data_IF_365400735146
#
_entry.id   IF_365400735146
#
_cell.length_a   1.000
_cell.length_b   1.000
_cell.length_c   1.000
_cell.angle_alpha   90.00
_cell.angle_beta   90.00
_cell.angle_gamma   90.00
#
_symmetry.space_group_name_H-M   'P 1'
#
loop_
_entity.id
_entity.type
_entity.pdbx_description
1 polymer ?
#
# COMPACT_ATOMS: atom_id res chain seq x y z
N UNK A 1 18.85 60.35 -37.16
CA UNK A 1 20.57 59.84 -37.01
C UNK A 1 20.77 59.67 -35.89
N UNK A 2 21.42 58.82 -35.66
CA UNK A 2 21.87 58.18 -34.02
C UNK A 2 21.07 57.84 -33.28
N UNK A 3 21.49 56.33 -32.44
CA UNK A 3 22.66 55.90 -32.81
C UNK A 3 21.79 54.08 -31.77
N UNK A 4 21.85 53.19 -32.10
CA UNK A 4 21.92 51.62 -31.37
C UNK A 4 22.53 51.51 -29.88
N UNK A 5 22.09 51.36 -28.98
CA UNK A 5 23.02 50.21 -27.98
C UNK A 5 21.93 49.11 -27.72
N UNK A 6 22.60 48.60 -28.16
CA UNK A 6 22.07 47.02 -27.63
C UNK A 6 23.46 46.70 -26.82
N UNK A 7 22.78 46.07 -25.63
CA UNK A 7 23.94 45.36 -24.69
C UNK A 7 23.90 44.23 -24.35
N UNK A 8 24.85 42.94 -24.43
CA UNK A 8 24.27 41.49 -24.42
C UNK A 8 24.73 40.86 -22.82
N UNK A 9 23.57 40.24 -22.88
CA UNK A 9 24.20 39.82 -21.66
C UNK A 9 24.24 38.07 -21.63
N UNK A 10 25.32 37.59 -22.08
CA UNK A 10 25.92 36.82 -20.55
C UNK A 10 25.43 35.17 -20.86
N UNK A 11 26.24 34.41 -21.77
CA UNK A 11 26.18 32.75 -21.23
C UNK A 11 25.37 32.53 -19.94
N UNK A 12 24.99 31.28 -20.82
CA UNK A 12 24.50 30.20 -19.66
C UNK A 12 25.02 28.72 -20.63
N UNK A 13 26.11 28.18 -19.90
CA UNK A 13 26.20 26.81 -20.09
C UNK A 13 25.81 25.56 -20.29
N UNK A 14 25.14 25.06 -21.32
CA UNK A 14 24.09 24.36 -21.41
C UNK A 14 25.32 22.78 -21.66
N UNK A 15 25.20 22.65 -19.93
CA UNK A 15 25.83 21.61 -19.70
C UNK A 15 25.39 20.36 -18.91
N UNK A 16 24.36 19.93 -19.84
CA UNK A 16 23.93 18.57 -18.99
C UNK A 16 23.64 16.94 -20.22
N UNK A 17 24.54 16.35 -19.74
CA UNK A 17 24.09 14.71 -19.70
C UNK A 17 23.56 14.03 -20.85
N UNK A 18 24.84 13.32 -21.60
CA UNK A 18 24.34 12.01 -22.24
C UNK A 18 23.03 11.03 -21.63
N UNK A 19 22.19 10.39 -22.49
CA UNK A 19 21.18 9.80 -21.83
C UNK A 19 21.98 8.22 -21.33
N UNK A 20 22.01 7.86 -20.64
CA UNK A 20 22.65 6.83 -20.13
C UNK A 20 21.30 5.52 -20.36
N UNK A 21 21.31 5.04 -21.25
CA UNK A 21 20.51 3.57 -21.74
C UNK A 21 20.43 2.80 -20.88
N UNK A 22 19.50 2.84 -19.81
CA UNK A 22 19.52 1.90 -19.16
C UNK A 22 18.38 0.71 -19.70
N UNK A 23 19.01 -0.42 -20.30
CA UNK A 23 18.44 -1.61 -20.64
C UNK A 23 17.77 -2.22 -19.98
N UNK A 24 16.29 -2.34 -19.49
CA UNK A 24 15.90 -3.20 -18.66
C UNK A 24 14.67 -3.77 -19.36
N UNK A 25 15.41 -4.78 -20.23
CA UNK A 25 14.90 -5.89 -20.76
C UNK A 25 13.64 -6.56 -20.01
N UNK A 26 12.64 -6.09 -19.71
CA UNK A 26 11.59 -6.81 -18.91
C UNK A 26 11.46 -8.47 -19.21
N UNK A 27 11.76 -8.96 -19.14
CA UNK A 27 11.80 -10.68 -19.28
C UNK A 27 9.96 -10.98 -18.73
N UNK A 28 8.78 -10.96 -19.83
CA UNK A 28 7.80 -10.66 -19.04
C UNK A 28 7.72 -12.46 -19.64
N UNK A 29 7.74 -13.01 -18.23
CA UNK A 29 7.56 -14.82 -18.28
C UNK A 29 5.99 -14.60 -18.26
N UNK A 30 5.41 -14.61 -19.67
CA UNK A 30 3.88 -14.95 -19.25
C UNK A 30 3.99 -16.58 -18.66
N UNK A 31 3.50 -16.63 -18.15
CA UNK A 31 3.00 -18.06 -17.44
C UNK A 31 1.54 -18.79 -18.50
N UNK A 32 1.98 -19.31 -19.22
CA UNK A 32 1.02 -20.30 -19.48
C UNK A 32 1.00 -21.73 -18.51
N UNK A 33 -0.45 -21.59 -18.19
CA UNK A 33 -0.44 -22.53 -17.37
C UNK A 33 -0.84 -24.36 -18.25
N UNK A 34 0.25 -24.50 -18.66
CA UNK A 34 0.05 -25.40 -19.27
C UNK A 34 0.58 -27.13 -18.35
N UNK A 35 -1.30 -26.99 -17.78
CA UNK A 35 -1.56 -28.28 -17.19
C UNK A 35 -1.50 -29.37 -17.69
N UNK A 36 -0.36 -29.87 -18.47
CA UNK A 36 -0.68 -31.36 -19.18
C UNK A 36 0.56 -30.91 -19.28
N UNK A 37 1.67 -32.25 -18.19
CA UNK A 37 2.63 -33.12 -18.34
C UNK A 37 2.58 -33.87 -16.76
N UNK A 38 1.93 -34.55 -16.77
CA UNK A 38 1.77 -35.52 -14.99
C UNK A 38 1.06 -36.76 -15.95
N UNK A 39 1.88 -37.09 -17.12
CA UNK A 39 2.10 -38.36 -17.45
C UNK A 39 3.10 -39.36 -17.45
N UNK A 40 3.94 -38.67 -17.33
CA UNK A 40 5.17 -39.47 -17.55
C UNK A 40 6.16 -40.07 -16.31
N UNK A 41 5.24 -39.99 -15.16
CA UNK A 41 5.64 -40.57 -14.09
C UNK A 41 5.47 -42.34 -14.28
N UNK A 42 4.50 -42.76 -15.14
CA UNK A 42 4.29 -44.27 -15.33
C UNK A 42 4.87 -44.89 -15.69
N UNK A 43 6.42 -44.68 -16.37
CA UNK A 43 7.69 -45.54 -17.25
C UNK A 43 8.23 -46.42 -16.16
N UNK A 44 8.73 -45.97 -14.91
CA UNK A 44 8.91 -46.95 -14.13
C UNK A 44 8.48 -48.11 -13.81
N UNK A 45 9.30 -49.41 -13.54
CA UNK A 45 8.33 -50.54 -13.28
C UNK A 45 8.97 -50.96 -12.59
N UNK A 46 10.56 -50.67 -11.58
CA UNK A 46 10.81 -51.27 -10.28
C UNK A 46 9.94 -51.09 -9.31
N UNK A 47 9.69 -52.07 -8.72
CA UNK A 47 9.39 -52.51 -7.18
C UNK A 47 9.20 -51.13 -6.16
N UNK A 48 10.56 -50.79 -6.17
CA UNK A 48 10.54 -49.61 -5.42
C UNK A 48 10.09 -48.46 -5.49
N UNK A 49 9.86 -47.90 -6.91
CA UNK A 49 9.06 -47.15 -7.53
C UNK A 49 7.91 -47.15 -7.06
N UNK A 50 6.84 -48.70 -7.05
CA UNK A 50 5.64 -48.45 -6.91
C UNK A 50 5.25 -48.23 -5.40
N UNK A 51 5.88 -48.86 -4.91
CA UNK A 51 6.11 -49.08 -3.02
C UNK A 51 5.91 -47.59 -2.71
N UNK A 52 6.63 -46.27 -3.22
CA UNK A 52 6.64 -44.87 -3.29
C UNK A 52 5.04 -44.36 -3.85
N UNK A 53 4.78 -44.67 -4.87
CA UNK A 53 3.80 -43.87 -5.60
C UNK A 53 2.39 -44.78 -4.99
N UNK A 54 2.09 -46.22 -4.51
CA UNK A 54 1.15 -46.54 -3.59
C UNK A 54 0.95 -45.96 -1.88
N UNK A 55 2.28 -45.47 -1.80
CA UNK A 55 2.45 -44.26 -0.45
C UNK A 55 1.58 -43.49 -0.61
N UNK A 56 2.20 -42.41 -1.78
CA UNK A 56 1.67 -41.43 -2.32
C UNK A 56 -0.24 -41.57 -2.32
N UNK A 57 -0.61 -42.35 -3.18
CA UNK A 57 -1.94 -42.63 -3.50
C UNK A 57 -2.61 -42.69 -2.51
N UNK A 58 -2.30 -43.43 -1.09
CA UNK A 58 -3.19 -44.13 -0.10
C UNK A 58 -3.44 -43.19 0.95
N UNK A 59 -2.25 -41.59 0.53
CA UNK A 59 -2.94 -40.44 1.94
C UNK A 59 -3.82 -40.31 1.29
N UNK A 60 -5.33 -40.53 1.59
CA UNK A 60 -6.63 -40.13 1.93
C UNK A 60 -6.16 -38.96 2.97
N UNK A 61 -6.06 -37.72 2.22
CA UNK A 61 -5.98 -36.28 3.11
C UNK A 61 -7.36 -36.11 3.40
N UNK A 62 -8.18 -36.86 4.35
CA UNK A 62 -9.18 -35.79 5.27
C UNK A 62 -8.70 -35.45 6.23
N UNK A 63 -8.77 -33.85 6.18
CA UNK A 63 -9.72 -33.49 7.29
C UNK A 63 -9.00 -33.10 8.55
N UNK A 64 -7.33 -32.94 8.68
CA UNK A 64 -6.88 -32.22 9.86
C UNK A 64 -6.43 -30.76 9.51
N UNK A 65 -7.08 -29.27 9.86
CA UNK A 65 -6.69 -28.18 9.28
C UNK A 65 -5.13 -28.09 10.60
N UNK A 66 -3.95 -28.54 9.94
CA UNK A 66 -2.93 -28.59 10.31
C UNK A 66 -2.56 -26.98 10.33
N UNK A 67 -2.49 -26.32 11.58
CA UNK A 67 -2.11 -25.19 11.96
C UNK A 67 -0.98 -24.87 11.11
N UNK A 68 -0.92 -24.02 9.92
CA UNK A 68 0.15 -23.79 9.21
C UNK A 68 1.53 -23.43 9.79
N UNK A 69 2.00 -24.05 10.15
CA UNK A 69 3.78 -23.51 10.76
C UNK A 69 4.22 -22.93 10.29
N UNK A 70 4.46 -21.53 11.38
CA UNK A 70 5.11 -20.54 11.37
C UNK A 70 6.56 -20.31 11.02
N UNK A 71 6.91 -20.66 10.11
CA UNK A 71 8.44 -20.97 9.88
C UNK A 71 9.15 -19.43 10.28
N UNK A 72 10.48 -19.59 11.42
CA UNK A 72 10.88 -18.46 12.16
C UNK A 72 11.69 -17.92 10.84
N UNK A 73 12.22 -16.08 11.20
CA UNK A 73 13.19 -15.65 10.81
C UNK A 73 14.31 -16.84 10.10
N UNK A 74 15.06 -17.19 10.92
CA UNK A 74 16.37 -18.29 10.98
C UNK A 74 15.90 -19.60 9.58
N UNK A 75 14.91 -20.04 10.02
CA UNK A 75 14.41 -21.44 9.20
C UNK A 75 13.57 -20.79 7.77
N UNK A 76 13.49 -19.69 7.65
CA UNK A 76 13.19 -19.18 6.32
C UNK A 76 14.50 -18.74 5.48
N UNK A 77 15.69 -18.84 5.91
CA UNK A 77 16.50 -18.04 5.43
C UNK A 77 17.57 -19.32 5.11
N UNK A 78 17.25 -20.27 6.22
CA UNK A 78 18.00 -21.98 5.64
C UNK A 78 16.79 -22.22 4.43
N UNK A 79 16.41 -22.13 4.39
CA UNK A 79 15.29 -22.81 2.95
C UNK A 79 15.85 -21.89 1.99
N UNK A 80 16.18 -20.26 1.97
CA UNK A 80 16.34 -19.58 0.98
C UNK A 80 17.96 -20.20 0.40
N UNK A 81 18.76 -20.24 1.17
CA UNK A 81 19.94 -20.92 0.82
C UNK A 81 19.73 -22.18 0.22
N UNK A 82 19.26 -23.09 0.77
CA UNK A 82 19.16 -24.38 -0.09
C UNK A 82 18.39 -24.22 -1.33
N UNK A 83 17.34 -23.37 -1.70
CA UNK A 83 16.93 -22.96 -2.93
C UNK A 83 17.72 -22.71 -4.20
N UNK A 84 18.60 -21.31 -3.27
CA UNK A 84 20.07 -20.69 -4.20
C UNK A 84 20.76 -22.00 -4.40
N UNK A 85 21.45 -22.49 -3.76
CA UNK A 85 22.23 -24.16 -3.71
C UNK A 85 21.50 -24.91 -5.06
N UNK A 86 20.32 -25.08 -4.53
CA UNK A 86 19.47 -25.93 -5.93
C UNK A 86 19.20 -25.27 -7.07
N UNK A 87 19.25 -24.00 -7.05
CA UNK A 87 19.46 -23.15 -8.15
C UNK A 87 21.08 -23.28 -8.69
N UNK A 88 22.27 -23.55 -8.35
CA UNK A 88 23.40 -23.41 -8.68
C UNK A 88 23.81 -24.46 -9.16
N UNK A 89 23.53 -25.62 -8.53
CA UNK A 89 23.23 -26.88 -8.64
C UNK A 89 22.80 -27.32 -10.21
N UNK A 90 21.84 -26.89 -9.96
CA UNK A 90 20.86 -27.27 -11.91
C UNK A 90 21.72 -26.24 -12.81
N UNK A 91 22.38 -24.87 -12.63
CA UNK A 91 23.36 -24.19 -13.72
C UNK A 91 24.59 -25.34 -13.63
N UNK A 92 25.23 -25.92 -12.41
CA UNK A 92 26.50 -26.56 -12.74
C UNK A 92 25.99 -27.81 -13.62
N UNK A 93 25.12 -28.86 -13.86
CA UNK A 93 24.63 -29.99 -13.85
C UNK A 93 24.05 -29.38 -15.43
N UNK A 94 24.01 -28.78 -15.94
CA UNK A 94 23.19 -27.99 -17.13
C UNK A 94 22.33 -29.14 -17.78
N UNK A 95 21.54 -29.25 -18.66
CA UNK A 95 20.79 -30.35 -19.42
C UNK A 95 20.95 -31.57 -19.26
N UNK A 96 21.81 -32.45 -18.99
CA UNK A 96 22.66 -33.62 -18.85
C UNK A 96 21.28 -34.37 -17.56
N UNK A 97 20.95 -33.42 -16.73
CA UNK A 97 19.63 -33.77 -15.68
C UNK A 97 18.35 -33.58 -15.88
N UNK A 98 17.86 -33.18 -17.21
CA UNK A 98 16.61 -32.62 -17.55
C UNK A 98 15.58 -33.73 -16.97
N UNK A 99 16.20 -35.23 -16.90
CA UNK A 99 15.27 -36.22 -16.50
C UNK A 99 15.04 -36.89 -14.70
N UNK A 100 16.22 -36.16 -14.45
CA UNK A 100 16.58 -36.67 -12.91
C UNK A 100 15.85 -35.83 -12.03
N UNK A 101 16.14 -35.91 -10.71
CA UNK A 101 14.92 -35.26 -9.54
C UNK A 101 15.43 -33.69 -9.52
N UNK A 102 16.66 -33.38 -10.34
CA UNK A 102 17.26 -32.09 -10.12
C UNK A 102 16.74 -31.15 -10.68
N UNK A 103 15.53 -31.57 -11.95
CA UNK A 103 14.76 -30.69 -12.92
C UNK A 103 14.69 -29.49 -12.52
N UNK A 104 13.86 -29.45 -11.27
CA UNK A 104 13.65 -28.48 -10.62
C UNK A 104 13.88 -28.23 -9.20
N UNK A 105 14.58 -27.09 -8.88
CA UNK A 105 15.25 -26.36 -7.69
C UNK A 105 13.50 -26.47 -6.52
N UNK A 106 13.27 -26.04 -6.85
CA UNK A 106 11.54 -25.76 -6.20
C UNK A 106 11.33 -27.32 -5.41
N UNK A 107 11.27 -28.58 -6.52
CA UNK A 107 11.15 -29.82 -6.27
C UNK A 107 12.17 -30.61 -5.29
N UNK A 108 14.15 -30.19 -5.12
CA UNK A 108 14.31 -30.25 -3.81
C UNK A 108 14.61 -29.94 -3.21
N UNK A 109 14.31 -28.52 -3.44
CA UNK A 109 14.02 -27.88 -1.54
C UNK A 109 12.67 -28.46 -1.23
N UNK A 110 11.59 -28.96 -1.83
CA UNK A 110 10.67 -29.19 -1.29
C UNK A 110 10.91 -30.84 -0.73
N UNK A 111 11.63 -31.19 -1.37
CA UNK A 111 11.52 -32.95 -0.92
C UNK A 111 12.78 -33.22 0.05
N UNK A 112 13.76 -32.66 0.28
CA UNK A 112 14.59 -32.22 0.93
C UNK A 112 14.67 -31.82 2.58
N UNK A 113 14.08 -31.13 2.66
CA UNK A 113 13.55 -30.69 4.20
C UNK A 113 12.25 -30.76 4.47
N UNK A 114 11.33 -31.37 3.66
CA UNK A 114 10.07 -32.07 3.75
C UNK A 114 8.86 -30.62 3.87
N UNK A 115 9.08 -29.30 3.13
CA UNK A 115 8.57 -28.30 3.04
C UNK A 115 7.57 -28.14 1.58
N UNK A 116 6.39 -28.01 1.54
CA UNK A 116 5.81 -27.51 0.50
C UNK A 116 6.07 -26.60 -0.31
N UNK A 117 5.91 -27.17 -1.50
CA UNK A 117 6.26 -26.43 -2.63
C UNK A 117 5.72 -24.95 -2.53
N UNK A 118 4.49 -25.19 -2.26
CA UNK A 118 3.72 -23.68 -1.89
C UNK A 118 4.47 -22.85 -0.92
N UNK A 119 5.01 -23.36 0.35
CA UNK A 119 5.81 -22.56 1.30
C UNK A 119 6.62 -22.36 0.46
N UNK A 120 7.73 -22.85 -0.14
CA UNK A 120 8.76 -22.86 -0.73
C UNK A 120 8.89 -21.35 -1.84
N UNK A 121 7.99 -21.49 -2.52
CA UNK A 121 7.28 -20.77 -3.74
C UNK A 121 6.97 -19.20 -3.02
N UNK A 122 6.59 -19.18 -1.78
CA UNK A 122 5.89 -18.12 -1.03
C UNK A 122 7.28 -17.46 -0.54
N UNK A 123 8.26 -17.82 -0.09
CA UNK A 123 9.57 -17.18 0.56
C UNK A 123 10.58 -17.51 -0.45
N UNK A 124 10.16 -17.86 -1.80
CA UNK A 124 11.22 -17.44 -3.00
C UNK A 124 11.00 -16.92 -3.91
N UNK A 125 9.90 -16.11 -3.93
CA UNK A 125 9.55 -14.67 -4.18
C UNK A 125 9.91 -14.10 -2.88
N UNK A 126 10.89 -13.38 -3.44
CA UNK A 126 11.38 -12.28 -2.48
C UNK A 126 10.48 -11.12 -3.16
N UNK A 127 9.47 -11.01 -2.11
CA UNK A 127 8.71 -9.50 -2.09
C UNK A 127 9.95 -8.75 -2.36
N UNK A 128 9.90 -7.91 -3.41
CA UNK A 128 10.62 -7.32 -3.93
C UNK A 128 11.36 -6.44 -2.66
N UNK A 129 12.62 -6.02 -2.16
CA UNK A 129 12.57 -5.38 -1.05
C UNK A 129 11.90 -4.14 -1.31
N UNK A 130 10.88 -3.93 -0.07
CA UNK A 130 9.57 -2.99 -0.18
C UNK A 130 10.27 -2.17 -0.18
N UNK A 131 9.65 -1.40 -1.95
CA UNK A 131 10.23 -0.35 -2.29
C UNK A 131 10.01 0.77 -1.46
N UNK A 132 10.16 0.96 -0.97
CA UNK A 132 9.93 1.73 0.38
C UNK A 132 7.98 1.97 0.92
N UNK A 133 7.60 0.27 0.79
CA UNK A 133 6.44 0.59 0.46
C UNK A 133 5.26 1.08 0.67
N UNK A 134 5.05 1.78 -0.43
CA UNK A 134 4.43 3.38 -0.15
C UNK A 134 3.56 3.14 1.13
N UNK A 135 4.17 2.90 2.54
CA UNK A 135 3.01 3.07 3.34
C UNK A 135 1.57 3.98 3.51
N UNK A 136 1.10 4.35 2.80
CA UNK A 136 0.01 5.16 2.87
C UNK A 136 -0.54 4.75 4.32
N UNK A 137 -0.01 5.84 5.83
CA UNK A 137 -0.08 5.62 6.29
C UNK A 137 -1.28 6.24 6.89
N UNK A 138 -2.75 6.24 7.31
CA UNK A 138 -3.88 6.47 7.45
C UNK A 138 -4.16 8.10 7.04
N UNK A 139 -2.98 8.84 8.11
CA UNK A 139 -2.57 10.45 8.24
C UNK A 139 -2.19 10.73 6.35
N UNK A 140 -1.42 10.41 5.85
CA UNK A 140 -1.07 10.49 4.47
C UNK A 140 -2.11 10.32 3.66
N UNK A 141 -3.41 9.46 3.67
CA UNK A 141 -4.20 9.58 3.19
C UNK A 141 -5.20 10.50 3.20
N UNK A 142 -5.16 10.89 4.45
CA UNK A 142 -6.42 12.32 4.94
C UNK A 142 -5.56 13.35 4.46
N UNK A 143 -4.22 13.79 4.64
CA UNK A 143 -3.69 14.75 3.97
C UNK A 143 -3.43 14.73 2.39
N UNK A 144 -3.88 13.64 1.72
CA UNK A 144 -3.95 14.06 0.19
C UNK A 144 -5.37 14.10 -0.12
N UNK A 145 -6.42 13.40 0.58
CA UNK A 145 -7.62 13.82 0.43
C UNK A 145 -7.98 15.75 0.88
N UNK A 146 -7.45 16.11 1.62
CA UNK A 146 -7.28 17.16 1.50
C UNK A 146 -6.84 18.44 1.07
N UNK A 147 -5.56 17.91 0.41
CA UNK A 147 -4.63 18.24 -0.62
C UNK A 147 -5.11 18.61 -1.94
N UNK A 148 -6.01 17.18 -2.19
CA UNK A 148 -6.71 17.06 -3.88
C UNK A 148 -8.15 17.74 -3.46
N UNK A 149 -9.14 18.17 -2.83
CA UNK A 149 -10.30 18.50 -2.58
C UNK A 149 -10.37 19.07 -1.75
N UNK A 150 -9.72 19.32 -0.62
CA UNK A 150 -9.76 20.39 0.08
C UNK A 150 -10.03 22.18 -0.37
N UNK A 151 -9.83 22.68 -1.42
CA UNK A 151 -9.62 24.34 -1.88
C UNK A 151 -11.63 24.14 -2.51
N UNK A 152 -11.93 22.91 -2.97
CA UNK A 152 -13.02 22.93 -3.70
C UNK A 152 -13.98 23.16 -2.50
N UNK A 153 -14.14 21.79 -1.73
CA UNK A 153 -14.87 21.28 -0.69
C UNK A 153 -14.83 21.60 0.82
N UNK A 154 -13.65 21.68 1.06
CA UNK A 154 -12.89 21.90 2.26
C UNK A 154 -13.93 22.72 3.35
N UNK A 155 -14.03 23.65 2.66
CA UNK A 155 -14.74 24.93 3.65
C UNK A 155 -16.03 24.98 3.05
N UNK A 156 -16.70 24.42 2.27
CA UNK A 156 -18.62 24.03 2.33
C UNK A 156 -18.55 22.84 3.49
N UNK A 157 -17.81 21.65 3.36
CA UNK A 157 -17.71 20.84 4.12
C UNK A 157 -17.38 21.20 5.84
N UNK A 158 -17.00 22.16 5.91
CA UNK A 158 -16.46 22.65 7.23
C UNK A 158 -17.27 23.36 8.06
N UNK A 159 -18.45 24.36 7.24
CA UNK A 159 -19.35 25.23 7.20
C UNK A 159 -20.56 24.66 7.36
N UNK A 160 -21.05 23.76 6.70
CA UNK A 160 -22.19 22.25 7.28
C UNK A 160 -22.37 21.40 8.50
N UNK A 161 -20.77 21.17 8.85
CA UNK A 161 -21.34 20.59 9.86
C UNK A 161 -20.81 21.72 11.12
N UNK A 162 -20.80 22.49 11.20
CA UNK A 162 -20.40 23.27 12.37
C UNK A 162 -21.87 24.19 12.19
N UNK A 163 -22.51 24.49 11.22
CA UNK A 163 -24.13 24.62 11.53
C UNK A 163 -24.87 23.76 12.06
N UNK A 164 -24.84 22.52 11.64
CA UNK A 164 -25.13 20.76 11.92
C UNK A 164 -25.32 20.84 13.61
N UNK A 165 -24.02 21.20 13.89
CA UNK A 165 -23.30 21.00 15.21
C UNK A 165 -23.98 22.37 15.89
N UNK A 166 -24.28 23.48 15.56
CA UNK A 166 -24.95 24.90 16.27
C UNK A 166 -26.02 24.14 16.55
N UNK A 167 -26.74 23.28 15.96
CA UNK A 167 -28.22 22.95 15.74
C UNK A 167 -28.57 21.67 16.87
N UNK A 168 -27.41 21.16 17.58
CA UNK A 168 -27.73 19.98 18.28
C UNK A 168 -27.80 18.87 18.06
N UNK A 169 -28.02 19.00 16.95
CA UNK A 169 -28.10 17.64 15.11
C UNK A 169 -27.25 16.61 15.48
N UNK A 170 -26.95 15.91 16.25
CA UNK A 170 -26.05 14.55 15.77
C UNK A 170 -25.62 14.29 14.27
N UNK A 171 -24.32 14.94 13.72
CA UNK A 171 -24.00 14.66 12.45
C UNK A 171 -23.58 13.44 12.00
N UNK A 172 -23.85 12.17 11.33
CA UNK A 172 -23.02 11.15 10.16
C UNK A 172 -22.76 11.26 9.49
N UNK A 173 -22.02 10.35 9.23
CA UNK A 173 -21.50 10.98 7.97
C UNK A 173 -22.20 10.64 6.25
N UNK A 174 -23.80 9.70 6.54
CA UNK A 174 -24.21 9.76 5.96
C UNK A 174 -25.24 10.92 5.24
N UNK A 175 -25.50 11.55 6.54
CA UNK A 175 -26.82 12.72 6.13
C UNK A 175 -25.85 13.73 5.68
N UNK A 176 -24.36 13.72 6.27
CA UNK A 176 -23.60 14.82 5.82
C UNK A 176 -23.37 14.40 4.08
N UNK A 177 -23.41 13.79 3.86
CA UNK A 177 -23.06 13.01 2.12
C UNK A 177 -24.33 13.24 1.81
N UNK A 178 -25.58 12.76 2.12
CA UNK A 178 -26.72 12.75 1.48
C UNK A 178 -27.18 14.19 1.41
N UNK A 179 -26.82 15.76 2.24
CA UNK A 179 -26.85 16.45 2.25
C UNK A 179 -25.92 17.43 1.08
N UNK A 180 -25.29 17.14 1.11
CA UNK A 180 -24.21 17.68 0.16
C UNK A 180 -24.19 17.65 -1.55
N UNK A 181 -24.68 16.20 -1.20
CA UNK A 181 -25.27 15.63 -2.76
C UNK A 181 -26.47 16.55 -2.58
N UNK A 182 -27.26 16.70 -2.48
CA UNK A 182 -28.57 17.60 -2.69
C UNK A 182 -28.40 18.83 -2.55
N UNK A 183 -27.31 19.55 -2.15
CA UNK A 183 -27.22 20.72 -2.05
C UNK A 183 -26.71 20.88 -2.91
N UNK A 184 -25.62 20.27 -3.53
CA UNK A 184 -24.93 20.59 -4.86
C UNK A 184 -24.26 19.56 -6.05
N UNK A 185 -25.29 19.52 -6.84
CA UNK A 185 -25.27 18.84 -7.89
C UNK A 185 -23.61 17.96 -8.71
N UNK A 186 -22.74 19.13 -8.31
CA UNK A 186 -21.03 18.77 -8.68
C UNK A 186 -20.69 18.51 -7.41
N UNK A 187 -21.31 17.77 -6.62
CA UNK A 187 -20.75 16.56 -5.50
C UNK A 187 -20.12 15.03 -5.96
N UNK A 188 -19.35 15.16 -6.08
CA UNK A 188 -18.44 13.83 -7.01
C UNK A 188 -18.60 12.90 -5.91
N UNK A 189 -18.12 13.49 -4.36
CA UNK A 189 -17.49 12.59 -3.55
C UNK A 189 -17.78 11.42 -3.13
N UNK A 190 -16.76 10.19 -3.70
CA UNK A 190 -17.07 9.13 -2.74
C UNK A 190 -17.83 9.01 -1.03
N UNK A 191 -18.17 8.19 -0.32
CA UNK A 191 -18.37 8.16 1.37
C UNK A 191 -16.83 7.98 1.43
N UNK A 192 -16.36 7.09 0.78
CA UNK A 192 -14.84 6.78 1.94
C UNK A 192 -13.94 8.34 1.51
N UNK A 193 -13.94 8.86 0.36
CA UNK A 193 -13.07 10.44 0.00
C UNK A 193 -13.71 10.97 1.18
N UNK A 194 -14.97 11.11 1.54
CA UNK A 194 -15.25 12.24 2.20
C UNK A 194 -15.22 12.48 3.78
N UNK A 195 -15.08 10.92 3.91
CA UNK A 195 -14.94 10.64 5.41
C UNK A 195 -12.75 10.84 5.71
N UNK A 196 -12.31 10.59 4.37
CA UNK A 196 -10.97 11.12 4.52
C UNK A 196 -10.59 12.49 4.65
N UNK A 197 -11.21 13.25 3.99
CA UNK A 197 -11.53 15.01 3.77
C UNK A 197 -11.43 15.48 5.24
N UNK A 198 -13.01 14.63 5.87
CA UNK A 198 -13.83 15.08 7.12
C UNK A 198 -12.77 14.76 7.91
N UNK A 199 -11.90 13.97 8.34
CA UNK A 199 -10.36 13.74 9.42
C UNK A 199 -9.72 14.17 8.79
N UNK A 200 -9.41 14.54 7.78
CA UNK A 200 -8.00 15.81 7.59
C UNK A 200 -8.43 17.23 7.71
N UNK A 201 -9.85 17.48 7.84
CA UNK A 201 -10.24 18.79 8.24
C UNK A 201 -10.16 18.87 9.81
N UNK A 202 -9.77 18.25 10.48
CA UNK A 202 -9.44 17.67 12.02
C UNK A 202 -11.25 17.22 13.26
N UNK A 203 -11.75 17.18 12.11
CA UNK A 203 -12.71 16.46 12.67
C UNK A 203 -12.59 15.18 13.30
N UNK A 204 -13.45 14.44 14.22
CA UNK A 204 -13.42 13.46 15.40
C UNK A 204 -14.50 12.63 14.76
N UNK A 205 -14.89 11.26 15.39
CA UNK A 205 -15.76 10.35 15.70
C UNK A 205 -15.88 9.96 16.92
N UNK A 206 -17.19 10.04 17.52
CA UNK A 206 -17.74 9.35 18.73
C UNK A 206 -18.71 8.26 18.31
N UNK A 207 -18.40 7.17 19.44
CA UNK A 207 -19.64 6.18 19.12
C UNK A 207 -20.53 6.66 20.08
N UNK A 208 -21.88 7.00 19.51
CA UNK A 208 -23.37 7.04 20.64
C UNK A 208 -24.16 6.10 20.09
N UNK A 209 -24.59 5.21 21.15
CA UNK A 209 -25.58 4.24 20.57
C UNK A 209 -26.02 3.68 19.94
N UNK A 210 -24.79 3.01 19.12
CA UNK A 210 -24.36 2.26 17.76
C UNK A 210 -23.87 3.30 16.47
N UNK A 211 -24.76 4.77 16.31
CA UNK A 211 -24.16 5.11 15.46
C UNK A 211 -22.71 6.09 15.55
N UNK A 212 -21.89 6.73 14.52
CA UNK A 212 -20.74 7.48 14.52
C UNK A 212 -20.83 8.94 14.24
N UNK A 213 -21.14 9.93 15.22
CA UNK A 213 -21.53 10.85 15.33
C UNK A 213 -20.09 11.67 14.93
N UNK A 214 -20.16 12.53 13.76
CA UNK A 214 -18.94 14.16 14.07
C UNK A 214 -18.93 14.76 15.01
N UNK A 215 -17.65 14.95 15.74
CA UNK A 215 -17.60 15.93 16.63
C UNK A 215 -16.02 16.95 16.39
N UNK A 216 -16.12 18.00 17.10
CA UNK A 216 -14.74 18.60 16.85
C UNK A 216 -14.33 18.47 18.28
N UNK A 217 -13.23 18.09 17.67
CA UNK A 217 -11.56 18.05 18.84
C UNK A 217 -11.75 18.58 19.75
N UNK A 218 -12.45 18.16 21.09
CA UNK A 218 -12.49 19.54 22.40
C UNK A 218 -11.21 20.30 22.71
N UNK A 219 -10.04 19.78 22.74
CA UNK A 219 -8.50 20.59 22.68
C UNK A 219 -8.34 21.34 21.50
N UNK A 220 -9.33 21.65 20.15
CA UNK A 220 -9.38 22.84 19.19
C UNK A 220 -10.15 23.46 19.77
N UNK A 221 -11.82 23.33 20.49
CA UNK A 221 -12.43 24.26 20.89
C UNK A 221 -11.80 25.22 21.69
N UNK A 222 -10.94 24.48 22.73
CA UNK A 222 -10.87 24.65 23.91
C UNK A 222 -9.86 25.89 23.57
N UNK A 223 -8.59 25.69 22.40
CA UNK A 223 -7.85 26.73 21.91
C UNK A 223 -8.42 27.50 21.36
N UNK A 224 -9.20 27.36 20.27
CA UNK A 224 -9.78 28.34 19.68
C UNK A 224 -10.94 29.40 20.75
N UNK A 225 -11.10 28.97 22.03
CA UNK A 225 -11.79 29.69 22.20
C UNK A 225 -11.18 30.84 23.74
N UNK A 226 -9.95 29.82 23.79
CA UNK A 226 -8.70 31.02 24.55
C UNK A 226 -8.24 31.98 23.86
N UNK A 227 -8.22 31.48 22.22
CA UNK A 227 -7.64 33.02 21.30
C UNK A 227 -8.72 33.96 21.32
N UNK A 228 -9.85 33.57 21.07
CA UNK A 228 -10.98 34.64 21.06
C UNK A 228 -10.92 35.20 21.91
N UNK A 229 -10.65 34.98 23.19
CA UNK A 229 -10.57 35.62 24.53
C UNK A 229 -9.71 36.41 24.56
N UNK A 230 -8.50 35.75 24.47
CA UNK A 230 -7.49 36.96 24.16
C UNK A 230 -7.66 38.46 23.18
N UNK A 231 -8.21 37.58 21.92
CA UNK A 231 -8.75 39.02 21.20
C UNK A 231 -9.48 39.51 21.76
N UNK A 232 -10.70 39.96 22.04
CA UNK A 232 -11.33 40.68 22.23
C UNK A 232 -10.44 41.06 23.79
N UNK A 233 -10.01 40.82 24.84
CA UNK A 233 -9.65 41.38 25.91
C UNK A 233 -8.34 42.80 25.36
N UNK A 234 -7.74 41.92 24.06
CA UNK A 234 -6.54 42.86 23.26
C UNK A 234 -7.61 43.99 22.41
N UNK A 235 -8.84 43.66 21.94
CA UNK A 235 -9.42 44.84 21.71
C UNK A 235 -9.85 45.52 22.43
N UNK A 236 -10.21 45.36 23.72
CA UNK A 236 -10.77 46.32 25.02
C UNK A 236 -9.72 47.28 25.07
N UNK A 237 -8.79 47.00 25.46
CA UNK A 237 -7.21 47.07 25.99
C UNK A 237 -6.57 48.72 24.16
N UNK A 238 -7.44 48.36 22.93
CA UNK A 238 -7.15 48.57 22.25
C UNK A 238 -5.74 48.60 21.79
N UNK A 239 -5.22 47.67 22.29
CA UNK A 239 -3.94 46.87 21.68
C UNK A 239 -3.65 46.65 19.87
N UNK A 240 -2.59 46.31 19.60
CA UNK A 240 -2.29 46.75 18.23
C UNK A 240 -2.51 44.86 17.95
N UNK A 241 -3.25 44.36 16.63
CA UNK A 241 -3.42 43.35 16.99
C UNK A 241 -2.38 42.51 15.54
N UNK A 242 -1.50 41.75 15.82
CA UNK A 242 -0.74 41.53 14.42
C UNK A 242 -0.84 40.13 14.12
N UNK A 243 -1.20 39.83 12.90
CA UNK A 243 -1.44 38.53 12.41
C UNK A 243 -0.60 38.20 11.80
N UNK A 244 0.50 37.60 11.99
CA UNK A 244 1.18 36.25 11.02
C UNK A 244 0.80 35.45 10.96
N UNK A 245 0.76 35.05 9.48
CA UNK A 245 0.58 33.99 8.42
C UNK A 245 2.07 33.47 8.22
N UNK A 246 2.01 31.86 8.37
CA UNK A 246 3.00 31.21 8.70
C UNK A 246 3.31 31.07 6.67
N UNK A 247 4.19 31.77 6.13
CA UNK A 247 4.28 31.54 4.43
C UNK A 247 4.97 30.48 4.27
#
# INVERSE_FOLDING_TARGET
>A
MEEEVHSPIDEAMEETTAPLLEYTETLQISYSPDMEHFEDVKQCRCDACKDTIESLKHSSWRGEVRRRKNYGRQEKELVKRFLEFAKEMKIKLKDTCAKALFSSPIEITALAPGISKRTICRMGHTRAPNTEGNVHTRKKRRLAAVKKHGPAWGEIVKQTIHQKLRDEEGVTMRDLLQELSSAHENFTLSYTTLYRLVRGLDFSYKKNQRQRIIFERSDLVAKRERYLKAIALAREKEEYLVYMDET
#
